data_IF_530450895175
#
_entry.id   IF_530450895175
#
_cell.length_a   1.000
_cell.length_b   1.000
_cell.length_c   1.000
_cell.angle_alpha   90.00
_cell.angle_beta   90.00
_cell.angle_gamma   90.00
#
_symmetry.space_group_name_H-M   'P 1'
#
loop_
_entity.id
_entity.type
_entity.pdbx_description
1 polymer ?
#
# COMPACT_ATOMS: atom_id res chain seq x y z
N UNK A 1 23.13 -13.42 0.62
CA UNK A 1 23.79 -13.43 -0.62
C UNK A 1 23.06 -11.51 -1.28
N UNK A 2 24.35 -11.07 -1.77
CA UNK A 2 24.24 -9.83 -2.48
C UNK A 2 22.91 -10.00 -3.06
N UNK A 3 22.72 -10.98 -4.34
CA UNK A 3 21.15 -10.57 -4.69
C UNK A 3 19.94 -11.17 -4.61
N UNK A 4 20.18 -11.62 -3.33
CA UNK A 4 18.86 -11.38 -1.95
C UNK A 4 18.22 -10.07 -1.83
N UNK A 5 17.35 -10.18 -2.29
CA UNK A 5 16.56 -8.30 -2.36
C UNK A 5 16.58 -8.16 -0.57
N UNK A 6 17.04 -7.29 0.02
CA UNK A 6 17.37 -6.89 1.31
C UNK A 6 15.85 -5.93 1.33
N UNK A 7 15.11 -6.76 2.27
CA UNK A 7 13.86 -6.16 2.54
C UNK A 7 13.88 -5.69 4.14
N UNK A 8 14.07 -4.07 4.34
CA UNK A 8 13.20 -3.55 5.50
C UNK A 8 11.72 -3.84 5.80
N UNK A 9 12.05 -4.66 6.86
CA UNK A 9 10.72 -4.90 7.32
C UNK A 9 10.37 -3.72 8.26
N UNK A 10 9.13 -2.70 8.27
CA UNK A 10 9.03 -1.74 9.03
C UNK A 10 9.08 -2.06 10.70
N UNK A 11 8.84 -3.33 11.17
CA UNK A 11 9.21 -3.40 12.24
C UNK A 11 10.25 -3.54 13.06
N UNK A 12 11.57 -4.28 11.93
CA UNK A 12 12.66 -4.16 12.72
C UNK A 12 13.45 -3.27 12.40
N UNK A 13 12.97 -2.16 11.51
CA UNK A 13 13.63 -1.15 11.26
C UNK A 13 13.16 0.40 12.80
N UNK A 14 11.86 0.06 13.00
CA UNK A 14 11.49 0.24 14.42
C UNK A 14 12.25 -0.16 15.69
N UNK A 15 12.53 -1.31 15.46
CA UNK A 15 12.84 -2.13 17.16
C UNK A 15 14.19 -2.25 17.11
N UNK A 16 14.87 -2.19 15.92
CA UNK A 16 16.54 -2.60 15.73
C UNK A 16 17.49 -1.61 15.54
N UNK A 17 16.53 -0.47 14.51
CA UNK A 17 17.02 0.71 13.90
C UNK A 17 17.30 0.28 12.10
N UNK A 18 18.53 -0.04 12.03
CA UNK A 18 18.86 -0.52 10.96
C UNK A 18 18.71 -2.27 10.10
N UNK A 19 17.91 -3.07 10.05
CA UNK A 19 18.28 -4.35 9.87
C UNK A 19 17.84 -4.38 8.31
N UNK A 20 18.41 -5.24 7.55
CA UNK A 20 17.61 -5.71 6.55
C UNK A 20 17.69 -7.74 6.84
N UNK A 21 16.71 -7.66 6.84
CA UNK A 21 16.11 -9.18 6.21
C UNK A 21 16.22 -9.49 5.44
N UNK A 22 16.92 -10.75 5.12
CA UNK A 22 16.84 -11.64 3.99
C UNK A 22 15.85 -12.25 3.81
N UNK A 23 14.81 -11.13 3.71
CA UNK A 23 13.17 -11.52 3.69
C UNK A 23 12.78 -12.79 2.63
N UNK A 24 13.42 -13.16 1.23
CA UNK A 24 13.10 -13.92 0.62
C UNK A 24 13.61 -15.29 0.99
N UNK A 25 14.97 -15.29 1.53
CA UNK A 25 15.44 -16.49 1.88
C UNK A 25 14.83 -16.90 3.37
N UNK A 26 14.42 -16.04 4.15
CA UNK A 26 13.59 -16.67 5.46
C UNK A 26 12.45 -17.00 5.08
N UNK A 27 11.53 -16.16 4.22
CA UNK A 27 10.08 -16.71 4.01
C UNK A 27 9.91 -18.08 3.48
N UNK A 28 11.22 -18.27 2.23
CA UNK A 28 11.08 -20.10 2.06
C UNK A 28 12.15 -21.33 3.07
N UNK A 29 12.66 -20.68 3.98
CA UNK A 29 13.26 -21.63 4.17
C UNK A 29 12.32 -21.88 6.02
N UNK A 30 11.39 -20.47 6.47
CA UNK A 30 11.01 -21.23 7.56
C UNK A 30 9.98 -22.38 7.26
N UNK A 31 9.23 -22.48 6.79
CA UNK A 31 7.87 -23.43 6.37
C UNK A 31 8.71 -24.55 6.98
N UNK A 32 9.60 -25.06 6.40
CA UNK A 32 10.62 -26.53 6.45
C UNK A 32 10.96 -26.35 7.68
N UNK A 33 12.05 -25.33 8.25
CA UNK A 33 12.28 -25.38 9.35
C UNK A 33 11.47 -25.54 10.49
N UNK A 34 10.08 -24.98 10.17
CA UNK A 34 9.08 -25.20 11.29
C UNK A 34 8.79 -26.58 11.12
N UNK A 35 8.16 -27.30 10.60
CA UNK A 35 7.73 -28.15 10.83
C UNK A 35 8.81 -29.49 10.91
N UNK A 36 10.25 -29.36 10.43
CA UNK A 36 11.19 -29.92 11.44
C UNK A 36 11.53 -29.94 12.63
N UNK A 37 11.55 -29.03 13.40
CA UNK A 37 11.22 -28.23 14.80
C UNK A 37 10.11 -28.97 15.27
N UNK A 38 8.96 -29.04 14.53
CA UNK A 38 7.88 -29.31 14.95
C UNK A 38 8.03 -30.68 15.42
N UNK A 39 8.62 -31.68 14.36
CA UNK A 39 8.71 -33.14 14.45
C UNK A 39 9.94 -33.61 15.46
N UNK A 40 10.79 -32.50 15.74
CA UNK A 40 12.11 -33.33 16.54
C UNK A 40 11.81 -32.91 18.02
N UNK A 41 10.68 -31.63 18.68
CA UNK A 41 11.29 -31.18 19.61
C UNK A 41 9.44 -30.86 20.14
N UNK A 42 8.06 -31.45 19.34
CA UNK A 42 6.89 -31.28 19.49
C UNK A 42 6.28 -29.44 19.15
N UNK A 43 7.28 -28.95 19.16
CA UNK A 43 7.37 -27.77 18.89
C UNK A 43 8.54 -26.34 18.29
N UNK A 44 7.65 -25.67 17.46
CA UNK A 44 8.65 -24.73 16.51
C UNK A 44 9.31 -23.46 18.26
N UNK A 45 11.29 -22.98 18.20
CA UNK A 45 11.01 -22.86 18.62
C UNK A 45 10.59 -20.77 18.37
N UNK A 46 10.50 -20.91 16.41
CA UNK A 46 10.08 -19.49 16.08
C UNK A 46 8.80 -18.85 15.57
N UNK A 47 8.02 -18.27 15.68
CA UNK A 47 6.71 -17.91 15.09
C UNK A 47 6.82 -17.79 13.52
N UNK A 48 7.45 -16.89 13.24
CA UNK A 48 7.58 -16.25 11.98
C UNK A 48 8.93 -16.57 11.01
N UNK A 49 8.90 -16.29 9.93
CA UNK A 49 9.56 -16.02 8.71
C UNK A 49 11.48 -14.76 9.37
N UNK A 50 10.30 -13.70 9.81
CA UNK A 50 10.97 -12.73 10.45
C UNK A 50 11.91 -12.84 11.80
N UNK A 51 10.91 -13.59 12.47
CA UNK A 51 11.49 -14.39 13.95
C UNK A 51 12.96 -14.71 13.71
N UNK A 52 12.61 -16.03 13.03
CA UNK A 52 13.70 -16.91 12.53
C UNK A 52 14.81 -16.58 12.29
N UNK A 53 14.73 -15.41 11.21
CA UNK A 53 15.70 -14.64 10.97
C UNK A 53 16.46 -13.89 11.88
N UNK A 54 16.12 -13.41 12.41
CA UNK A 54 16.36 -11.75 13.57
C UNK A 54 17.25 -13.24 14.63
N UNK A 55 16.53 -14.11 15.26
CA UNK A 55 17.06 -15.03 16.51
C UNK A 55 18.38 -15.88 15.95
N UNK A 56 18.37 -15.45 14.64
CA UNK A 56 19.38 -16.87 14.04
C UNK A 56 20.41 -15.79 13.89
N UNK A 57 20.29 -13.94 13.83
CA UNK A 57 21.12 -13.11 13.58
C UNK A 57 21.97 -13.15 15.12
N UNK A 58 21.21 -13.81 16.17
CA UNK A 58 21.54 -13.09 17.65
C UNK A 58 21.09 -12.00 18.55
N UNK A 59 19.70 -11.89 17.83
CA UNK A 59 19.19 -10.40 18.29
C UNK A 59 18.08 -11.14 19.00
N UNK A 60 16.96 -10.63 19.99
CA UNK A 60 16.36 -10.91 20.18
C UNK A 60 14.97 -10.26 20.15
N UNK A 61 14.00 -10.91 19.42
CA UNK A 61 12.53 -9.92 19.33
C UNK A 61 11.85 -10.13 20.33
N UNK A 62 11.78 -8.74 21.07
CA UNK A 62 10.65 -8.86 22.27
C UNK A 62 8.83 -8.87 21.54
N UNK A 63 8.63 -8.90 20.88
CA UNK A 63 6.91 -9.13 20.46
C UNK A 63 7.15 -10.25 19.32
N UNK A 64 6.89 -11.77 19.27
CA UNK A 64 6.94 -12.46 18.49
C UNK A 64 5.53 -12.42 17.19
N UNK A 65 4.30 -11.50 17.92
CA UNK A 65 3.06 -11.51 17.35
C UNK A 65 3.07 -10.61 16.30
N UNK A 66 3.67 -9.35 16.95
CA UNK A 66 3.93 -7.82 16.15
C UNK A 66 4.57 -8.44 14.59
N UNK A 67 5.80 -9.57 14.82
CA UNK A 67 6.85 -10.01 13.56
C UNK A 67 6.01 -10.59 12.80
N UNK A 68 5.10 -11.38 13.61
CA UNK A 68 4.12 -12.44 13.31
C UNK A 68 3.29 -11.72 11.57
N UNK A 69 2.94 -10.94 12.26
CA UNK A 69 1.76 -10.08 11.84
C UNK A 69 2.58 -9.12 10.49
N UNK A 70 3.57 -8.53 10.63
CA UNK A 70 4.74 -7.87 10.09
C UNK A 70 5.04 -9.02 8.66
N UNK A 71 5.30 -10.00 8.87
CA UNK A 71 5.90 -10.60 8.31
C UNK A 71 4.59 -11.27 7.09
N UNK A 72 3.04 -11.65 7.77
CA UNK A 72 1.78 -12.32 6.57
C UNK A 72 1.37 -10.98 5.94
N UNK A 73 1.83 -9.57 6.20
CA UNK A 73 1.43 -8.64 5.84
C UNK A 73 2.32 -8.55 4.59
N UNK A 74 4.02 -8.90 4.57
CA UNK A 74 4.94 -8.16 3.90
C UNK A 74 4.89 -9.62 2.50
N UNK A 75 4.45 -11.06 3.23
CA UNK A 75 3.99 -11.99 1.95
C UNK A 75 2.78 -12.07 0.93
N UNK A 76 1.57 -10.86 1.39
CA UNK A 76 0.31 -10.56 0.64
C UNK A 76 0.85 -9.24 -0.06
N UNK A 77 2.18 -8.59 0.19
CA UNK A 77 2.40 -7.46 -0.65
C UNK A 77 3.46 -7.67 -1.99
N UNK A 78 3.96 -9.28 -1.68
CA UNK A 78 4.81 -9.67 -2.53
C UNK A 78 3.69 -10.55 -3.72
N UNK A 79 2.69 -11.27 -2.78
CA UNK A 79 1.96 -11.70 -3.87
C UNK A 79 1.20 -10.50 -4.90
N UNK A 80 0.59 -9.52 -4.60
CA UNK A 80 0.21 -8.63 -5.18
C UNK A 80 1.01 -7.46 -5.94
N UNK A 81 2.35 -7.82 -5.34
CA UNK A 81 2.97 -7.33 -6.56
C UNK A 81 3.82 -8.30 -7.67
N UNK A 82 3.93 -9.41 -7.79
CA UNK A 82 3.92 -10.69 -8.35
C UNK A 82 2.95 -10.48 -9.49
N UNK A 83 1.37 -10.56 -8.96
CA UNK A 83 0.13 -10.35 -10.20
C UNK A 83 -0.24 -8.63 -10.89
N UNK A 84 0.75 -7.77 -10.07
CA UNK A 84 1.06 -6.59 -10.99
C UNK A 84 1.98 -6.92 -11.76
N UNK A 85 3.02 -7.63 -11.71
CA UNK A 85 4.62 -7.69 -12.85
C UNK A 85 4.22 -8.72 -13.66
N UNK A 86 3.25 -9.77 -13.58
CA UNK A 86 2.70 -10.54 -14.31
C UNK A 86 1.65 -9.74 -15.27
N UNK A 87 1.09 -8.92 -14.98
CA UNK A 87 -0.21 -8.34 -15.66
C UNK A 87 0.41 -7.44 -16.07
N UNK A 88 1.56 -6.73 -15.99
CA UNK A 88 2.41 -5.78 -17.07
C UNK A 88 3.62 -6.48 -18.04
N UNK A 89 3.57 -7.99 -17.58
CA UNK A 89 4.19 -8.56 -18.46
C UNK A 89 5.37 -8.51 -17.99
N UNK A 90 6.25 -8.62 -16.75
CA UNK A 90 7.39 -8.33 -16.77
C UNK A 90 7.88 -9.53 -15.80
N UNK A 91 7.06 -10.54 -15.22
CA UNK A 91 6.82 -11.48 -14.53
C UNK A 91 6.67 -12.86 -15.12
N UNK A 92 6.85 -13.79 -14.71
CA UNK A 92 6.21 -15.12 -14.72
C UNK A 92 4.93 -15.81 -14.11
N UNK A 93 4.24 -16.15 -14.42
CA UNK A 93 3.16 -17.23 -13.61
C UNK A 93 4.25 -18.06 -12.50
N UNK A 94 5.32 -18.51 -12.35
CA UNK A 94 5.65 -19.38 -11.40
C UNK A 94 6.08 -18.68 -10.73
N UNK A 95 6.30 -17.46 -10.65
CA UNK A 95 6.25 -16.29 -9.28
C UNK A 95 5.24 -15.95 -8.57
N UNK A 96 4.12 -15.92 -8.88
CA UNK A 96 3.17 -15.57 -8.56
C UNK A 96 2.32 -17.01 -7.67
N UNK A 97 2.70 -18.01 -8.17
CA UNK A 97 2.42 -19.16 -7.93
C UNK A 97 3.25 -19.54 -6.73
N UNK A 98 4.82 -19.54 -6.38
CA UNK A 98 5.42 -19.60 -5.86
C UNK A 98 4.98 -19.12 -4.49
N UNK A 99 4.44 -17.55 -4.53
CA UNK A 99 4.25 -16.87 -3.49
C UNK A 99 2.55 -17.62 -2.55
N UNK A 100 1.90 -17.97 -3.86
CA UNK A 100 0.57 -18.45 -3.58
C UNK A 100 0.80 -19.90 -1.88
N UNK A 101 1.71 -20.69 -2.22
CA UNK A 101 2.11 -21.45 -2.20
C UNK A 101 2.15 -21.40 -0.67
N UNK A 102 3.42 -20.86 -0.65
CA UNK A 102 4.17 -19.94 0.61
C UNK A 102 2.79 -19.31 1.72
N UNK A 103 1.59 -18.34 0.92
CA UNK A 103 0.72 -18.34 1.63
C UNK A 103 -0.21 -19.27 2.32
N UNK A 104 -0.67 -20.43 1.46
CA UNK A 104 -1.14 -21.84 1.77
C UNK A 104 -0.59 -22.40 2.92
N UNK A 105 0.83 -22.59 3.09
CA UNK A 105 1.56 -22.88 3.95
C UNK A 105 1.54 -22.33 5.16
N UNK A 106 1.74 -21.32 5.13
CA UNK A 106 1.50 -20.40 6.16
C UNK A 106 0.08 -19.23 6.58
N UNK A 107 -0.85 -20.51 5.60
CA UNK A 107 -1.81 -20.28 6.30
C UNK A 107 -3.19 -19.13 6.28
N UNK A 108 -2.52 -18.11 5.39
CA UNK A 108 -2.70 -16.27 4.94
C UNK A 108 -3.37 -16.54 3.96
N UNK A 109 -4.18 -15.53 3.78
CA UNK A 109 -5.42 -15.17 2.71
C UNK A 109 -4.53 -13.49 2.43
N UNK A 110 -5.49 -13.14 1.03
CA UNK A 110 -5.74 -12.09 1.18
C UNK A 110 -6.70 -11.26 2.06
N UNK A 111 -7.54 -11.58 2.31
CA UNK A 111 -8.51 -11.68 3.26
C UNK A 111 -6.99 -11.05 4.47
N UNK A 112 -6.48 -11.13 4.75
CA UNK A 112 -6.08 -11.20 6.04
C UNK A 112 -5.27 -9.29 5.85
N UNK A 113 -5.37 -9.04 4.80
CA UNK A 113 -5.14 -7.76 4.51
C UNK A 113 -6.53 -7.19 4.70
N UNK A 114 -6.78 -6.29 5.60
CA UNK A 114 -8.06 -5.22 5.66
C UNK A 114 -8.03 -4.56 4.52
N UNK A 115 -7.18 -3.76 4.40
CA UNK A 115 -7.40 -2.65 3.71
C UNK A 115 -7.67 -2.92 1.66
N UNK A 116 -7.58 -4.04 1.28
CA UNK A 116 -7.89 -5.06 0.54
C UNK A 116 -9.25 -5.45 0.43
N UNK A 117 -9.47 -5.69 1.52
CA UNK A 117 -11.16 -6.00 1.30
C UNK A 117 -11.85 -4.79 1.56
N UNK A 118 -11.16 -3.71 2.48
CA UNK A 118 -12.30 -2.72 2.48
C UNK A 118 -12.26 -2.07 0.91
N UNK A 119 -11.33 -1.87 0.22
CA UNK A 119 -11.15 -0.98 -0.73
C UNK A 119 -11.81 -1.93 -1.92
N UNK A 120 -12.15 -3.14 -2.11
CA UNK A 120 -12.55 -4.14 -3.06
C UNK A 120 -14.44 -3.88 -2.72
N UNK A 121 -14.86 -3.88 -1.25
CA UNK A 121 -15.82 -3.42 -0.70
C UNK A 121 -16.74 -2.02 -1.10
N UNK A 122 -15.67 -1.27 -1.26
CA UNK A 122 -15.94 0.13 -1.40
C UNK A 122 -15.97 0.22 -3.35
N UNK A 123 -15.66 -0.94 -4.14
CA UNK A 123 -15.78 -0.31 -5.30
C UNK A 123 -16.72 -1.05 -5.42
N UNK A 124 -17.20 -1.88 -5.12
CA UNK A 124 -18.38 -2.82 -5.28
C UNK A 124 -19.17 -1.61 -4.76
N UNK A 125 -19.35 -1.20 -3.71
CA UNK A 125 -20.49 -0.24 -3.27
C UNK A 125 -20.88 1.06 -3.94
N UNK A 126 -19.73 2.05 -4.49
CA UNK A 126 -19.56 3.02 -5.52
C UNK A 126 -20.14 2.44 -6.81
N UNK A 127 -19.61 1.28 -7.49
CA UNK A 127 -19.65 0.78 -9.03
C UNK A 127 -18.27 1.93 -9.70
N UNK A 128 -17.14 2.58 -8.88
CA UNK A 128 -16.42 3.17 -9.41
C UNK A 128 -14.86 2.11 -8.58
N UNK A 129 -13.77 2.30 -9.16
CA UNK A 129 -12.29 2.31 -8.25
C UNK A 129 -12.17 2.74 -7.13
N UNK A 130 -11.93 2.27 -6.20
CA UNK A 130 -11.69 2.98 -5.17
C UNK A 130 -10.50 2.11 -4.29
N UNK A 131 -10.07 3.08 -3.32
CA UNK A 131 -8.74 2.57 -2.60
C UNK A 131 -9.15 2.32 -1.30
N UNK A 132 -8.45 2.36 -0.32
CA UNK A 132 -8.29 2.36 1.54
C UNK A 132 -6.98 2.43 2.09
N UNK A 133 -6.84 2.99 2.76
CA UNK A 133 -5.72 3.10 4.14
C UNK A 133 -5.96 2.91 5.31
N UNK A 134 -5.50 2.47 6.02
CA UNK A 134 -5.33 1.62 7.32
C UNK A 134 -4.41 2.81 8.02
N UNK A 135 -4.71 3.73 9.12
CA UNK A 135 -4.32 4.99 9.41
C UNK A 135 -3.33 3.70 10.85
N UNK A 136 -2.27 4.43 11.84
CA UNK A 136 -1.60 3.96 12.79
C UNK A 136 -2.54 3.53 13.99
N UNK A 137 -3.38 4.00 14.31
CA UNK A 137 -4.66 3.48 15.49
C UNK A 137 -5.86 2.55 15.09
N UNK A 138 -5.34 1.89 13.59
CA UNK A 138 -6.26 0.97 13.17
C UNK A 138 -7.73 1.22 12.48
N UNK A 139 -8.14 2.79 12.02
CA UNK A 139 -8.82 3.52 11.39
C UNK A 139 -8.89 3.07 9.87
N UNK A 140 -9.26 2.65 8.85
CA UNK A 140 -9.53 2.49 7.92
C UNK A 140 -10.42 3.94 6.84
N UNK A 141 -9.47 4.69 6.17
CA UNK A 141 -10.46 5.02 5.37
C UNK A 141 -10.01 5.05 3.88
N UNK A 142 -10.95 5.39 3.35
CA UNK A 142 -11.50 5.58 1.61
C UNK A 142 -11.54 6.19 0.97
N UNK A 143 -11.16 6.03 -0.38
CA UNK A 143 -11.20 6.74 -1.56
C UNK A 143 -11.85 6.31 -2.22
N UNK A 144 -12.58 7.07 -3.28
CA UNK A 144 -13.26 6.32 -4.91
C UNK A 144 -12.75 7.50 -6.07
N UNK A 145 -13.20 6.70 -6.97
CA UNK A 145 -12.80 7.62 -8.23
C UNK A 145 -14.06 8.49 -8.21
N UNK A 146 -13.68 9.37 -8.94
CA UNK A 146 -14.53 11.08 -9.16
C UNK A 146 -14.77 11.01 -10.81
N UNK A 147 -15.15 12.35 -11.19
CA UNK A 147 -15.16 12.99 -12.16
C UNK A 147 -13.44 13.73 -11.94
N UNK A 148 -13.27 14.54 -11.04
CA UNK A 148 -11.68 15.43 -10.32
C UNK A 148 -10.64 14.52 -10.31
N UNK A 149 -11.25 13.49 -9.51
CA UNK A 149 -9.91 12.55 -9.01
C UNK A 149 -9.71 10.89 -9.27
N UNK A 150 -8.92 10.67 -9.52
CA UNK A 150 -8.31 9.12 -9.56
C UNK A 150 -9.06 8.48 -7.81
N UNK A 151 -9.06 7.18 -7.80
CA UNK A 151 -9.19 6.38 -6.37
C UNK A 151 -8.18 6.72 -5.26
N UNK A 152 -6.93 6.65 -5.59
CA UNK A 152 -5.74 6.95 -4.87
C UNK A 152 -5.03 8.68 -4.47
N UNK A 153 -6.11 9.49 -5.38
CA UNK A 153 -6.13 10.69 -5.27
C UNK A 153 -7.27 11.10 -4.08
N UNK A 154 -8.22 10.52 -4.25
CA UNK A 154 -9.17 10.58 -3.28
C UNK A 154 -8.96 10.16 -2.34
N UNK A 155 -8.38 8.92 -1.97
CA UNK A 155 -8.09 8.66 -0.81
C UNK A 155 -6.93 9.14 -0.01
N UNK A 156 -5.62 10.45 -0.23
CA UNK A 156 -5.07 10.91 -0.08
C UNK A 156 -5.48 11.87 1.14
N UNK A 157 -6.09 12.67 -0.27
CA UNK A 157 -6.85 13.69 0.41
C UNK A 157 -8.29 13.52 1.99
N UNK A 158 -8.43 12.43 1.41
CA UNK A 158 -9.55 11.85 2.90
C UNK A 158 -8.53 11.65 3.62
N UNK A 159 -8.19 10.66 4.21
CA UNK A 159 -6.77 11.10 4.91
C UNK A 159 -6.13 11.58 5.45
N UNK A 160 -5.61 12.71 4.97
CA UNK A 160 -5.47 14.37 5.04
C UNK A 160 -5.99 14.76 5.84
N UNK A 161 -7.50 14.98 5.60
CA UNK A 161 -8.20 15.83 6.21
C UNK A 161 -8.74 14.92 7.81
N UNK A 162 -8.79 13.53 7.60
CA UNK A 162 -9.21 12.73 9.02
C UNK A 162 -7.86 13.00 10.20
N UNK A 163 -6.48 13.33 9.08
CA UNK A 163 -5.64 13.10 10.41
C UNK A 163 -5.46 15.15 10.82
N UNK A 164 -6.36 15.78 10.16
CA UNK A 164 -5.84 17.13 10.08
C UNK A 164 -7.63 17.21 11.07
N UNK A 165 -8.36 16.50 11.63
CA UNK A 165 -9.69 16.86 11.99
C UNK A 165 -10.69 17.26 11.20
N UNK A 166 -10.51 17.72 9.90
CA UNK A 166 -11.15 18.71 8.66
C UNK A 166 -12.25 18.07 8.40
N UNK A 167 -13.60 17.95 8.66
CA UNK A 167 -14.72 17.44 8.46
C UNK A 167 -14.56 17.06 6.69
N UNK A 168 -15.59 16.03 6.51
CA UNK A 168 -15.23 15.82 4.89
C UNK A 168 -16.13 16.38 3.83
N UNK A 169 -16.96 17.31 4.39
CA UNK A 169 -18.10 17.53 3.57
C UNK A 169 -17.17 19.28 3.13
N UNK A 170 -16.19 19.64 4.25
CA UNK A 170 -15.31 20.81 3.83
C UNK A 170 -14.21 20.83 2.04
N UNK A 171 -13.98 21.43 1.49
CA UNK A 171 -13.46 20.98 0.75
C UNK A 171 -12.36 21.83 0.83
N UNK A 172 -11.47 21.32 0.82
CA UNK A 172 -10.07 22.23 0.84
C UNK A 172 -8.98 22.61 -0.13
N UNK A 173 -9.48 22.37 -1.24
CA UNK A 173 -9.26 22.34 -2.83
C UNK A 173 -10.12 22.78 -3.65
N UNK A 174 -10.26 23.96 -4.26
CA UNK A 174 -12.02 24.25 -4.90
C UNK A 174 -11.82 23.25 -6.18
N UNK A 175 -12.66 23.49 -6.73
CA UNK A 175 -12.89 23.11 -8.15
C UNK A 175 -12.05 24.35 -8.91
N UNK A 176 -11.77 24.92 -8.96
CA UNK A 176 -11.34 25.96 -9.67
C UNK A 176 -9.89 26.21 -9.55
N UNK A 177 -9.60 25.38 -8.52
CA UNK A 177 -8.04 24.93 -8.44
C UNK A 177 -7.31 24.16 -9.60
N UNK A 178 -8.51 23.08 -9.70
CA UNK A 178 -8.41 21.61 -10.25
C UNK A 178 -9.09 21.38 -11.82
N UNK A 179 -9.61 22.23 -12.14
CA UNK A 179 -10.37 22.45 -13.79
C UNK A 179 -8.76 23.18 -14.70
N UNK A 180 -8.09 24.19 -13.82
CA UNK A 180 -6.98 24.73 -14.85
C UNK A 180 -6.15 23.50 -15.07
N UNK A 181 -5.82 22.46 -13.85
CA UNK A 181 -4.59 21.37 -14.01
C UNK A 181 -5.46 20.32 -15.14
N UNK A 182 -6.53 19.78 -14.78
CA UNK A 182 -7.51 19.05 -15.89
C UNK A 182 -7.44 19.45 -17.47
N UNK A 183 -7.50 21.04 -17.38
CA UNK A 183 -7.48 21.88 -18.91
C UNK A 183 -5.58 21.59 -19.48
N UNK A 184 -4.81 21.72 -18.89
CA UNK A 184 -3.72 21.64 -18.76
C UNK A 184 -3.30 20.44 -19.62
N UNK A 185 -3.30 19.17 -18.92
CA UNK A 185 -3.66 17.86 -18.83
C UNK A 185 -4.46 17.63 -20.24
N UNK A 186 -5.66 17.59 -20.54
CA UNK A 186 -6.59 17.57 -21.77
C UNK A 186 -6.10 18.54 -22.72
N UNK A 187 -6.10 19.07 -22.46
CA UNK A 187 -5.86 20.68 -23.69
C UNK A 187 -4.53 20.08 -24.57
N UNK A 188 -3.76 20.68 -23.67
CA UNK A 188 -1.94 21.09 -23.87
C UNK A 188 -1.04 19.59 -24.08
N UNK A 189 -1.36 18.68 -22.51
CA UNK A 189 -0.39 17.44 -22.87
C UNK A 189 -1.29 16.50 -23.14
N UNK A 190 -2.34 16.57 -24.16
CA UNK A 190 -3.00 15.60 -24.81
C UNK A 190 -3.56 13.84 -23.71
N UNK A 191 -3.77 14.17 -22.91
CA UNK A 191 -4.03 13.43 -21.42
C UNK A 191 -5.33 12.65 -22.04
N UNK A 192 -5.81 11.23 -22.14
CA UNK A 192 -6.71 10.61 -22.40
C UNK A 192 -7.49 10.85 -20.65
N UNK A 193 -6.73 10.93 -20.04
CA UNK A 193 -7.62 11.36 -18.10
C UNK A 193 -7.45 12.63 -17.84
N UNK A 194 -8.27 13.07 -17.90
CA UNK A 194 -8.66 14.24 -17.33
C UNK A 194 -8.54 14.19 -15.61
N UNK A 195 -8.74 13.11 -15.04
CA UNK A 195 -8.53 12.89 -13.61
C UNK A 195 -7.12 13.27 -12.70
N UNK A 196 -7.19 13.92 -11.52
CA UNK A 196 -5.46 14.41 -11.18
C UNK A 196 -5.27 13.10 -10.39
N UNK A 197 -4.05 13.04 -10.92
CA UNK A 197 -3.24 11.87 -10.15
C UNK A 197 -2.53 12.55 -8.60
N UNK A 198 -2.18 12.02 -7.74
CA UNK A 198 -1.89 11.97 -6.63
C UNK A 198 -0.59 13.19 -6.22
N UNK A 199 0.53 12.95 -7.23
CA UNK A 199 1.13 14.26 -7.28
C UNK A 199 0.87 15.22 -7.60
N UNK A 200 -0.16 15.28 -8.89
CA UNK A 200 -1.14 16.65 -9.11
C UNK A 200 -2.05 17.27 -8.40
N UNK A 201 -2.60 16.03 -7.48
CA UNK A 201 -3.52 16.65 -5.76
C UNK A 201 -2.80 17.34 -5.14
N UNK A 202 -1.16 17.02 -4.48
CA UNK A 202 -0.30 17.35 -3.72
C UNK A 202 0.38 19.02 -4.25
N UNK A 203 0.08 19.01 -5.47
CA UNK A 203 0.55 20.38 -5.84
C UNK A 203 -0.41 21.39 -5.90
N UNK A 204 -1.84 20.60 -6.08
CA UNK A 204 -3.06 22.01 -5.80
C UNK A 204 -3.12 22.09 -4.65
N UNK A 205 -3.18 21.18 -3.58
CA UNK A 205 -3.07 21.28 -2.22
C UNK A 205 -2.06 22.25 -1.63
N UNK A 206 -0.85 22.49 -2.47
CA UNK A 206 0.35 23.15 -1.47
C UNK A 206 -0.13 24.70 -1.72
N UNK A 207 -0.54 24.73 -3.33
CA UNK A 207 -1.16 26.13 -3.86
C UNK A 207 -2.60 26.72 -2.99
N UNK A 208 -3.54 25.51 -2.77
CA UNK A 208 -4.21 25.83 -2.14
C UNK A 208 -4.01 26.81 -0.26
N UNK A 209 -3.23 26.04 0.40
CA UNK A 209 -2.34 26.34 2.05
C UNK A 209 -2.38 27.38 1.68
N UNK A 210 -1.42 28.31 1.04
CA UNK A 210 -0.79 29.67 0.67
C UNK A 210 -2.37 30.45 1.08
N UNK A 211 -3.66 30.15 1.08
CA UNK A 211 -4.52 31.30 1.44
C UNK A 211 -5.49 30.05 2.27
N UNK A 212 -5.19 29.05 2.48
CA UNK A 212 -6.47 27.63 2.88
C UNK A 212 -5.92 27.56 4.34
N UNK A 213 -6.05 27.64 5.41
CA UNK A 213 -5.36 27.31 6.81
C UNK A 213 -5.70 26.07 7.08
N UNK A 214 -6.61 25.38 6.56
CA UNK A 214 -7.43 23.93 6.68
C UNK A 214 -6.40 22.99 5.62
N UNK A 215 -6.09 23.24 4.25
CA UNK A 215 -5.08 23.31 3.54
C UNK A 215 -4.10 23.10 4.28
N UNK A 216 -3.15 23.71 4.75
CA UNK A 216 -2.09 23.94 5.25
C UNK A 216 -2.54 22.77 6.25
N UNK A 217 -2.90 23.36 7.60
CA UNK A 217 -3.60 21.55 8.11
C UNK A 217 -3.02 20.36 7.75
N UNK A 218 -4.27 20.27 6.38
CA UNK A 218 -4.06 18.91 6.07
C UNK A 218 -2.66 18.18 5.45
N UNK A 219 -2.11 19.33 4.48
CA UNK A 219 -0.63 19.39 4.18
C UNK A 219 0.39 18.56 5.28
N UNK A 220 0.58 19.24 6.27
CA UNK A 220 1.35 19.36 7.53
C UNK A 220 1.24 17.73 8.01
N UNK A 221 0.17 16.72 8.09
CA UNK A 221 -0.31 15.45 8.07
C UNK A 221 0.68 14.69 7.53
N UNK A 222 1.36 15.20 6.41
CA UNK A 222 1.90 14.09 5.34
C UNK A 222 2.96 13.29 6.00
N UNK A 223 3.86 13.44 7.15
CA UNK A 223 4.68 12.72 7.63
C UNK A 223 4.16 11.61 8.21
N UNK A 224 2.48 11.50 8.72
CA UNK A 224 1.69 10.47 9.09
C UNK A 224 1.50 9.85 8.61
N UNK A 225 1.76 9.75 7.69
CA UNK A 225 1.61 8.57 6.34
C UNK A 225 2.84 7.22 6.44
N UNK A 226 3.34 7.69 6.92
CA UNK A 226 4.88 6.67 6.59
C UNK A 226 4.01 5.68 7.50
N UNK A 227 4.29 4.40 7.10
CA UNK A 227 4.21 2.71 7.34
C UNK A 227 3.22 2.83 7.42
N UNK A 228 1.94 3.52 7.48
CA UNK A 228 0.75 3.19 6.93
C UNK A 228 0.10 2.12 5.86
N UNK A 229 -0.49 1.16 6.05
CA UNK A 229 -0.83 0.13 4.63
C UNK A 229 -1.91 0.85 4.35
N UNK A 230 -1.77 0.53 2.54
CA UNK A 230 -3.00 0.90 1.50
C UNK A 230 -2.98 -0.12 0.54
N UNK A 231 -4.19 -0.31 -0.10
CA UNK A 231 -4.75 -1.19 -1.17
C UNK A 231 -5.22 -0.51 -2.20
N UNK A 232 -5.06 -0.87 -3.56
CA UNK A 232 -6.15 -0.16 -4.85
C UNK A 232 -6.92 -1.45 -5.34
N UNK A 233 -8.14 -1.22 -5.79
CA UNK A 233 -8.91 -1.93 -6.40
C UNK A 233 -8.89 -2.08 -7.65
N UNK A 234 -7.60 -1.41 -8.37
CA UNK A 234 -7.45 -1.11 -9.58
C UNK A 234 -5.71 -0.72 -9.77
N UNK A 235 -5.25 -1.34 -10.57
CA UNK A 235 -3.43 -0.98 -11.04
C UNK A 235 -3.60 0.59 -11.24
N UNK A 236 -2.60 0.93 -10.25
CA UNK A 236 -2.04 2.25 -10.40
C UNK A 236 -1.53 3.02 -11.68
N UNK A 237 -1.03 4.07 -11.83
CA UNK A 237 -0.20 4.78 -13.01
C UNK A 237 0.89 4.85 -12.15
N UNK A 238 2.39 4.67 -12.48
CA UNK A 238 3.79 4.59 -11.97
C UNK A 238 3.75 6.09 -11.06
N UNK A 239 3.12 7.28 -11.34
CA UNK A 239 2.80 8.41 -10.65
C UNK A 239 2.54 8.22 -9.25
N UNK A 240 1.25 7.82 -9.35
CA UNK A 240 0.93 7.18 -8.14
C UNK A 240 1.80 6.40 -6.99
N UNK A 241 1.85 5.01 -7.77
CA UNK A 241 2.82 4.41 -6.98
C UNK A 241 4.21 4.70 -6.52
N UNK A 242 4.84 5.70 -7.04
CA UNK A 242 6.05 6.32 -6.53
C UNK A 242 5.39 7.60 -5.91
N UNK A 243 4.42 8.26 -5.82
CA UNK A 243 4.67 9.22 -4.53
C UNK A 243 3.78 8.57 -3.81
N UNK A 244 3.09 7.44 -3.32
CA UNK A 244 3.24 6.69 -2.37
C UNK A 244 4.18 6.00 -1.34
N UNK A 245 5.43 5.49 -2.38
CA UNK A 245 6.43 4.99 -1.90
C UNK A 245 6.80 5.85 -1.21
N UNK A 246 6.97 7.23 -1.76
CA UNK A 246 7.87 8.87 -1.66
C UNK A 246 7.45 9.18 0.05
N UNK A 247 5.98 8.86 -0.11
CA UNK A 247 5.53 8.97 1.39
C UNK A 247 5.59 8.05 2.76
N UNK A 248 6.27 6.96 2.02
CA UNK A 248 6.26 5.89 2.70
C UNK A 248 5.34 4.97 3.18
N UNK A 249 4.40 5.03 2.33
CA UNK A 249 3.32 3.86 2.19
C UNK A 249 3.27 3.04 1.74
N UNK A 250 3.15 1.49 2.24
CA UNK A 250 3.03 0.29 2.17
C UNK A 250 1.73 0.01 0.97
N UNK A 251 2.13 0.25 -0.06
CA UNK A 251 0.69 0.16 -1.40
C UNK A 251 0.60 -1.49 -1.97
N UNK A 252 -0.58 -1.33 -1.81
CA UNK A 252 -0.20 -2.50 -3.12
C UNK A 252 -1.78 -2.49 -4.14
N UNK A 253 -1.94 -3.10 -5.07
CA UNK A 253 -2.94 -2.93 -5.99
C UNK A 253 -2.79 -4.49 -6.49
N UNK A 254 -4.93 -4.25 -6.74
CA UNK A 254 -5.37 -5.64 -7.84
C UNK A 254 -4.54 -5.56 -8.97
N UNK A 255 -4.46 -6.46 -9.41
CA UNK A 255 -3.86 -6.97 -10.86
C UNK A 255 -4.73 -6.75 -11.93
N UNK A 256 -5.39 -5.88 -12.10
CA UNK A 256 -7.30 -5.47 -13.08
C UNK A 256 -6.38 -3.92 -13.27
N UNK A 257 -7.00 -3.81 -14.86
CA UNK A 257 -6.56 -2.12 -15.32
C UNK A 257 -8.13 -1.57 -14.81
N UNK A 258 -8.70 -0.24 -14.94
CA UNK A 258 -9.72 0.04 -14.56
C UNK A 258 -10.21 0.24 -16.21
N UNK A 259 -11.48 -0.07 -16.52
CA UNK A 259 -12.02 -0.41 -17.68
C UNK A 259 -12.11 0.71 -18.37
N UNK A 260 -11.52 0.94 -19.88
CA UNK A 260 -11.58 2.20 -20.50
C UNK A 260 -12.81 2.74 -20.67
N UNK A 261 -13.23 3.34 -19.13
CA UNK A 261 -14.38 4.63 -19.33
C UNK A 261 -14.16 5.68 -20.79
N UNK A 262 -14.70 5.46 -21.55
CA UNK A 262 -14.84 6.73 -22.47
C UNK A 262 -15.11 7.63 -21.59
N UNK A 263 -14.30 9.21 -21.63
CA UNK A 263 -14.89 10.13 -20.76
C UNK A 263 -15.53 10.89 -22.47
N UNK A 264 -16.35 11.07 -22.17
CA UNK A 264 -17.14 11.82 -22.91
C UNK A 264 -16.76 13.17 -22.52
N UNK A 265 -15.92 14.21 -23.38
CA UNK A 265 -15.31 15.22 -23.47
C UNK A 265 -16.33 16.56 -23.94
#
# INVERSE_FOLDING_TARGET
>A
DLNDVNMIDPYHLEAYGETTVNYNRDVEIFPVLNTMFEKIYGSSPYKSPTDMGVNMAGNCICDDEACREASCQEIIRRYYTALGSLLKGNSSEKEAEKIELLMNMAGITIADRKVAVTALERAKESDAPAAALELEDGRIITGKTSNLLGASAALLLNVLKELAGVDHSIRIISPESIEPIQKLKVEYLKSKNPRLHTDEVLIALSGSAATNPLAELALSQLPKLKGCQAHTSVMLSDVDIKTFKKLGVQLTCEAVYEPSRRFKV
#
